data_IF_342093529928
#
_entry.id   IF_342093529928
#
_cell.length_a   1.000
_cell.length_b   1.000
_cell.length_c   1.000
_cell.angle_alpha   90.00
_cell.angle_beta   90.00
_cell.angle_gamma   90.00
#
_symmetry.space_group_name_H-M   'P 1'
#
loop_
_entity.id
_entity.type
_entity.pdbx_description
1 polymer ?
#
# COMPACT_ATOMS: atom_id res chain seq x y z
N UNK A 1 22.40 14.14 25.83
CA UNK A 1 21.51 14.33 25.92
C UNK A 1 20.37 13.43 27.17
N UNK A 2 19.80 11.99 26.47
CA UNK A 2 19.34 11.53 27.59
C UNK A 2 20.27 10.81 28.98
N UNK A 3 20.88 10.52 29.00
CA UNK A 3 22.05 10.60 29.88
C UNK A 3 22.11 11.74 30.87
N UNK A 4 22.69 12.93 30.24
CA UNK A 4 23.00 13.97 30.64
C UNK A 4 21.63 14.98 31.36
N UNK A 5 20.38 14.30 30.94
CA UNK A 5 19.14 14.71 31.59
C UNK A 5 18.69 13.71 32.93
N UNK A 6 19.66 13.07 33.14
CA UNK A 6 19.58 11.94 34.33
C UNK A 6 18.44 11.01 34.14
N UNK A 7 18.11 10.34 32.94
CA UNK A 7 17.12 9.89 32.64
C UNK A 7 15.64 9.80 31.88
N UNK A 8 15.51 11.32 32.48
CA UNK A 8 14.73 11.81 32.17
C UNK A 8 13.83 11.99 30.71
N UNK A 9 12.71 10.57 30.35
CA UNK A 9 12.38 11.02 29.11
C UNK A 9 11.54 11.70 29.09
N UNK A 10 10.95 12.77 29.31
CA UNK A 10 10.51 13.94 29.29
C UNK A 10 11.48 14.84 27.92
N UNK A 11 12.68 14.82 28.15
CA UNK A 11 13.45 15.62 27.56
C UNK A 11 14.10 15.16 25.97
N UNK A 12 13.77 14.09 26.20
CA UNK A 12 13.72 13.15 24.71
C UNK A 12 12.66 12.99 23.87
N UNK A 13 11.54 13.02 24.52
CA UNK A 13 9.91 13.17 24.02
C UNK A 13 9.70 14.00 23.16
N UNK A 14 10.60 15.37 24.27
CA UNK A 14 10.29 16.70 23.51
C UNK A 14 11.42 17.27 22.34
N UNK A 15 12.67 16.59 22.59
CA UNK A 15 13.59 17.06 21.45
C UNK A 15 13.38 16.08 20.26
N UNK A 16 12.41 15.05 20.52
CA UNK A 16 11.76 14.43 19.31
C UNK A 16 10.81 14.92 19.11
N UNK A 17 9.69 15.37 19.48
CA UNK A 17 8.32 15.82 18.71
C UNK A 17 8.53 17.13 18.42
N UNK A 18 9.75 18.29 18.54
CA UNK A 18 10.49 19.49 17.95
C UNK A 18 11.32 19.39 16.91
N UNK A 19 12.30 18.27 17.14
CA UNK A 19 13.58 18.86 16.04
C UNK A 19 13.08 17.13 15.34
N UNK A 20 13.06 16.01 15.50
CA UNK A 20 12.56 14.77 14.69
C UNK A 20 11.47 14.80 14.09
N UNK A 21 9.92 14.74 14.75
CA UNK A 21 8.87 14.52 14.39
C UNK A 21 8.27 15.37 12.77
N UNK A 22 8.75 16.46 12.99
CA UNK A 22 7.95 17.34 11.91
C UNK A 22 8.84 16.90 10.63
N UNK A 23 9.94 16.43 10.32
CA UNK A 23 11.33 16.17 9.25
C UNK A 23 10.35 14.52 9.12
N UNK A 24 9.55 13.80 10.10
CA UNK A 24 9.40 12.52 9.60
C UNK A 24 7.63 12.44 9.12
N UNK A 25 7.56 13.59 9.42
CA UNK A 25 6.07 13.76 8.47
C UNK A 25 6.11 14.38 7.30
N UNK A 26 7.06 15.27 7.27
CA UNK A 26 6.83 15.69 5.41
C UNK A 26 7.81 14.74 4.59
N UNK A 27 8.28 13.85 4.98
CA UNK A 27 8.71 12.59 4.70
C UNK A 27 7.21 11.20 4.13
N UNK A 28 6.44 11.77 4.61
CA UNK A 28 4.96 10.55 4.80
C UNK A 28 4.02 11.41 4.49
N UNK A 29 4.10 12.62 3.71
CA UNK A 29 3.07 13.27 2.61
C UNK A 29 3.10 12.57 1.69
N UNK A 30 4.05 11.58 1.13
CA UNK A 30 4.50 10.98 0.01
C UNK A 30 3.76 9.50 1.01
N UNK A 31 2.85 8.60 2.16
CA UNK A 31 3.43 8.20 2.83
C UNK A 31 3.00 6.64 2.22
N UNK A 32 3.15 6.35 1.17
CA UNK A 32 4.03 5.30 0.39
C UNK A 32 5.53 4.68 0.73
N UNK A 33 6.14 5.94 0.98
CA UNK A 33 7.90 5.40 0.88
C UNK A 33 8.58 5.12 2.08
N UNK A 34 7.84 5.50 3.13
CA UNK A 34 8.63 5.05 4.56
C UNK A 34 8.78 3.53 4.91
N UNK A 35 7.47 2.88 4.05
CA UNK A 35 7.65 1.39 4.16
C UNK A 35 8.30 0.72 2.88
N UNK A 36 8.10 1.23 1.89
CA UNK A 36 9.38 0.48 0.44
C UNK A 36 8.02 -0.09 -0.24
N UNK A 37 8.33 -0.41 -1.43
CA UNK A 37 6.99 -1.09 -2.54
C UNK A 37 7.01 -2.78 -1.48
N UNK A 38 8.06 -3.20 -1.26
CA UNK A 38 7.74 -4.72 -0.59
C UNK A 38 7.11 -4.71 0.46
N UNK A 39 6.85 -3.80 1.70
CA UNK A 39 6.35 -4.07 2.51
C UNK A 39 4.38 -3.52 2.32
N UNK A 40 4.60 -2.44 1.79
CA UNK A 40 3.01 -2.63 1.08
C UNK A 40 2.21 -3.73 0.31
N UNK A 41 2.58 -4.03 0.12
CA UNK A 41 2.20 -5.54 -1.26
C UNK A 41 1.89 -6.42 -0.03
N UNK A 42 3.29 -6.19 1.04
CA UNK A 42 2.94 -7.86 2.25
C UNK A 42 2.07 -7.31 2.83
N UNK A 43 1.59 -5.75 3.46
CA UNK A 43 1.04 -5.29 4.53
C UNK A 43 -0.57 -5.85 3.69
N UNK A 44 -0.91 -5.29 2.83
CA UNK A 44 -2.23 -5.79 1.97
C UNK A 44 -2.38 -7.33 1.78
N UNK A 45 -1.25 -8.25 1.96
CA UNK A 45 -1.89 -9.32 1.78
C UNK A 45 -1.64 -10.14 2.67
N UNK A 46 -1.18 -9.70 4.13
CA UNK A 46 -1.68 -9.62 5.62
C UNK A 46 -3.09 -9.48 5.97
N UNK A 47 -3.24 -8.35 5.77
CA UNK A 47 -5.11 -7.89 5.91
C UNK A 47 -6.11 -8.89 5.07
N UNK A 48 -5.42 -9.08 3.87
CA UNK A 48 -6.57 -9.66 3.10
C UNK A 48 -6.83 -11.09 3.40
N UNK A 49 -5.69 -12.02 4.54
CA UNK A 49 -5.96 -13.13 4.63
C UNK A 49 -5.56 -13.49 5.94
N UNK A 50 -5.26 -12.45 6.73
CA UNK A 50 -5.57 -12.65 8.11
C UNK A 50 -7.06 -11.76 8.44
N UNK A 51 -6.92 -10.69 8.73
CA UNK A 51 -8.33 -9.82 9.09
C UNK A 51 -9.46 -9.93 8.78
N UNK A 52 -9.40 -10.36 7.50
CA UNK A 52 -10.56 -10.49 6.21
C UNK A 52 -10.69 -12.08 6.22
N UNK A 53 -9.68 -12.68 6.28
CA UNK A 53 -9.93 -14.42 5.77
C UNK A 53 -10.35 -14.58 4.23
N UNK A 54 -9.71 -13.18 3.88
CA UNK A 54 -10.19 -13.66 2.30
C UNK A 54 -8.83 -14.51 1.30
N UNK A 55 -8.98 -15.62 0.91
CA UNK A 55 -7.72 -16.15 -0.02
C UNK A 55 -8.08 -16.13 -1.16
N UNK A 56 -9.33 -15.45 -1.92
CA UNK A 56 -9.75 -15.54 -3.23
C UNK A 56 -8.68 -14.31 -3.46
N UNK A 57 -7.59 -14.50 -4.03
CA UNK A 57 -7.16 -12.82 -4.30
C UNK A 57 -5.75 -12.59 -4.96
N UNK A 58 -5.27 -11.85 -5.61
CA UNK A 58 -4.14 -11.96 -6.86
C UNK A 58 -4.28 -10.66 -7.67
N UNK A 59 -2.95 -9.93 -7.37
CA UNK A 59 -2.39 -9.07 -7.82
C UNK A 59 -1.86 -9.77 -9.53
N UNK A 60 -2.62 -8.87 -10.38
CA UNK A 60 -2.44 -9.19 -11.94
C UNK A 60 -1.38 -8.14 -12.55
N UNK A 61 -0.55 -8.49 -13.19
CA UNK A 61 0.30 -7.53 -13.84
C UNK A 61 0.58 -7.67 -15.45
N UNK A 62 -0.30 -6.56 -16.27
CA UNK A 62 0.06 -6.53 -17.45
C UNK A 62 0.94 -5.35 -18.01
N UNK A 63 2.04 -5.46 -18.84
CA UNK A 63 2.75 -4.97 -19.76
C UNK A 63 1.94 -3.67 -20.57
N UNK A 64 1.91 -2.81 -20.69
CA UNK A 64 1.20 -2.05 -21.65
C UNK A 64 1.64 -1.38 -22.39
N UNK A 65 1.46 -0.74 -24.12
CA UNK A 65 2.33 0.56 -24.68
C UNK A 65 1.86 1.89 -24.27
N UNK A 66 2.69 2.66 -24.01
CA UNK A 66 3.20 3.71 -22.99
C UNK A 66 2.43 4.59 -24.16
N UNK A 67 1.21 5.80 -23.61
CA UNK A 67 0.26 6.54 -24.74
C UNK A 67 1.02 7.34 -25.75
N UNK A 68 0.67 7.32 -26.43
CA UNK A 68 1.23 7.69 -27.77
C UNK A 68 1.76 9.53 -27.88
N UNK A 69 1.09 9.85 -26.66
CA UNK A 69 1.12 11.57 -26.19
C UNK A 69 2.62 11.46 -25.51
N UNK A 70 3.43 10.46 -25.32
CA UNK A 70 4.80 10.21 -25.02
C UNK A 70 6.18 10.94 -25.49
N UNK A 71 5.19 11.10 -26.71
CA UNK A 71 6.64 11.63 -28.04
C UNK A 71 7.89 10.33 -28.52
N UNK A 72 8.94 10.19 -28.07
CA UNK A 72 10.05 9.10 -28.40
C UNK A 72 10.47 8.33 -27.28
N UNK A 73 9.47 8.73 -25.95
CA UNK A 73 9.67 7.47 -24.98
C UNK A 73 8.25 6.52 -25.32
N UNK A 74 7.33 7.02 -25.93
CA UNK A 74 6.63 5.73 -26.60
C UNK A 74 6.88 4.72 -27.13
N UNK A 75 8.41 4.89 -27.79
CA UNK A 75 9.14 3.81 -28.55
C UNK A 75 9.71 2.93 -27.85
N UNK A 76 10.30 3.09 -26.93
CA UNK A 76 11.26 2.43 -26.02
C UNK A 76 10.45 2.14 -24.63
N UNK A 77 9.96 2.88 -24.24
CA UNK A 77 8.83 2.55 -22.66
C UNK A 77 8.02 1.85 -22.57
N UNK A 78 7.83 0.99 -21.39
CA UNK A 78 6.50 -0.02 -21.78
C UNK A 78 5.60 0.07 -19.96
N UNK A 79 4.95 0.47 -20.12
CA UNK A 79 3.89 1.03 -18.86
C UNK A 79 3.69 -0.33 -18.39
N UNK A 80 3.21 -0.82 -17.17
CA UNK A 80 2.71 -1.41 -16.29
C UNK A 80 1.67 -1.69 -15.96
N UNK A 81 0.53 -2.10 -15.90
CA UNK A 81 -1.21 -1.97 -15.38
C UNK A 81 -0.53 -3.10 -14.66
N UNK A 82 -1.30 -2.71 -13.20
CA UNK A 82 -1.55 -3.65 -12.08
C UNK A 82 -3.34 -4.03 -11.47
N UNK A 83 -3.71 -5.21 -11.33
CA UNK A 83 -4.83 -5.21 -10.51
C UNK A 83 -5.15 -5.49 -9.69
N UNK A 84 -5.72 -5.40 -8.23
CA UNK A 84 -5.70 -6.68 -7.53
C UNK A 84 -7.33 -7.06 -8.06
N UNK A 85 -7.29 -8.20 -8.06
CA UNK A 85 -9.11 -9.24 -8.45
C UNK A 85 -9.01 -9.63 -7.05
N UNK A 86 -9.93 -9.59 -6.27
CA UNK A 86 -10.91 -10.36 -5.45
C UNK A 86 -12.39 -11.42 -5.66
N UNK A 87 -12.53 -12.30 -5.55
CA UNK A 87 -12.92 -13.20 -6.42
C UNK A 87 -13.66 -13.34 -7.86
N UNK A 88 -12.27 -12.79 -8.76
CA UNK A 88 -12.76 -12.87 -9.96
C UNK A 88 -12.86 -11.47 -10.65
N UNK A 89 -13.06 -10.47 -9.79
CA UNK A 89 -13.27 -9.38 -10.16
C UNK A 89 -12.25 -8.16 -9.68
N UNK A 90 -12.00 -6.75 -10.53
CA UNK A 90 -11.23 -6.04 -10.50
C UNK A 90 -11.72 -4.91 -9.60
N UNK A 91 -10.60 -4.87 -8.47
CA UNK A 91 -11.18 -4.26 -7.14
C UNK A 91 -10.99 -2.63 -7.51
N UNK A 92 -9.24 -2.72 -7.52
CA UNK A 92 -8.46 -1.68 -7.49
C UNK A 92 -7.14 -2.23 -8.93
N UNK A 93 -7.45 -0.86 -9.46
CA UNK A 93 -5.93 -0.82 -10.69
C UNK A 93 -4.92 0.59 -10.41
N UNK A 94 -3.93 0.26 -11.09
CA UNK A 94 -3.40 1.16 -11.46
C UNK A 94 -2.12 1.10 -12.48
N UNK A 95 -1.59 2.57 -13.34
CA UNK A 95 -0.70 2.72 -14.11
C UNK A 95 0.84 2.66 -13.53
N UNK A 96 1.90 2.30 -13.83
CA UNK A 96 3.25 2.70 -13.38
C UNK A 96 4.45 2.71 -14.51
N UNK A 97 5.40 3.51 -14.13
CA UNK A 97 6.96 2.64 -15.29
C UNK A 97 7.12 1.63 -14.86
N UNK A 98 6.94 0.47 -13.67
CA UNK A 98 7.41 -0.81 -13.44
C UNK A 98 6.07 -1.34 -12.74
N UNK A 99 6.23 -2.39 -12.65
CA UNK A 99 5.51 -4.05 -12.27
C UNK A 99 5.50 -3.56 -10.34
N UNK A 100 6.88 -3.21 -10.10
CA UNK A 100 7.10 -2.82 -9.01
C UNK A 100 5.95 -1.53 -8.00
N UNK A 101 6.48 -0.43 -9.29
CA UNK A 101 5.60 0.24 -8.40
C UNK A 101 3.92 0.60 -8.93
N UNK A 102 3.86 -0.38 -9.87
CA UNK A 102 2.06 -0.60 -10.09
C UNK A 102 1.75 -1.37 -8.87
N UNK A 103 2.35 -2.70 -8.71
CA UNK A 103 1.71 -3.64 -8.00
C UNK A 103 1.66 -2.75 -6.19
N UNK A 104 2.49 -1.44 -6.04
CA UNK A 104 2.47 -0.68 -4.74
C UNK A 104 1.62 0.50 -4.66
N UNK A 105 1.08 0.86 -6.01
CA UNK A 105 0.15 1.84 -5.97
C UNK A 105 -1.52 1.07 -5.56
N UNK A 106 -1.64 -0.39 -6.28
CA UNK A 106 -2.66 -1.09 -5.88
C UNK A 106 -2.67 -1.46 -4.54
N UNK A 107 -2.20 -1.90 -4.09
CA UNK A 107 -2.15 -2.08 -2.30
C UNK A 107 -1.81 -1.18 -1.65
N UNK A 108 -1.59 0.03 -2.29
CA UNK A 108 -1.59 1.67 -1.48
C UNK A 108 -2.83 1.49 -1.58
N UNK A 109 -3.94 1.63 -2.57
CA UNK A 109 -5.30 1.91 -2.91
C UNK A 109 -5.93 1.28 -2.05
N UNK A 110 -5.84 -0.26 -2.21
CA UNK A 110 -6.55 -1.08 -1.49
C UNK A 110 -6.35 -0.89 -0.14
N UNK A 111 -5.46 -0.45 0.89
CA UNK A 111 -5.10 -0.41 2.28
C UNK A 111 -6.01 0.68 2.72
N UNK A 112 -5.78 2.00 1.55
CA UNK A 112 -6.13 3.52 2.17
C UNK A 112 -7.61 3.06 1.97
N UNK A 113 -8.61 2.20 1.02
CA UNK A 113 -9.60 1.93 1.25
C UNK A 113 -10.42 1.30 2.37
N UNK A 114 -9.51 0.37 3.08
CA UNK A 114 -9.46 -0.65 4.23
C UNK A 114 -8.81 0.12 5.18
N UNK A 115 -7.97 0.77 5.71
CA UNK A 115 -8.01 1.96 6.83
C UNK A 115 -9.28 2.58 7.53
N UNK A 116 -10.42 2.60 6.45
CA UNK A 116 -11.77 3.38 7.01
C UNK A 116 -12.82 2.44 7.74
N UNK A 117 -12.39 1.27 8.93
CA UNK A 117 -13.07 0.71 9.39
C UNK A 117 -14.23 -0.75 8.77
N UNK A 118 -13.50 -0.72 7.36
CA UNK A 118 -14.08 -2.08 6.99
C UNK A 118 -14.08 -3.26 7.84
N UNK A 119 -15.22 -3.53 8.55
CA UNK A 119 -15.07 -4.91 9.37
C UNK A 119 -15.36 -5.98 8.83
N UNK A 120 -15.00 -7.37 9.30
CA UNK A 120 -15.21 -8.85 7.96
C UNK A 120 -16.79 -9.11 7.65
N UNK A 121 -17.86 -8.90 8.25
CA UNK A 121 -18.92 -8.68 7.52
C UNK A 121 -19.52 -8.18 6.74
N UNK A 122 -18.78 -6.46 6.48
CA UNK A 122 -18.74 -6.10 5.89
C UNK A 122 -18.09 -6.23 4.46
N UNK A 123 -17.00 -6.38 4.56
CA UNK A 123 -15.63 -7.23 3.88
C UNK A 123 -16.44 -7.77 2.79
N UNK A 124 -17.30 -9.27 3.51
CA UNK A 124 -18.16 -9.92 2.51
C UNK A 124 -18.92 -9.51 1.99
N UNK A 125 -19.73 -8.65 2.79
CA UNK A 125 -20.69 -8.44 2.05
C UNK A 125 -20.94 -7.23 0.61
N UNK A 126 -19.52 -6.41 0.67
CA UNK A 126 -19.07 -5.92 -0.91
C UNK A 126 -18.37 -6.25 -1.34
N UNK A 127 -17.60 -7.47 -1.02
CA UNK A 127 -16.44 -7.83 -1.85
C UNK A 127 -17.03 -9.42 -2.40
N UNK A 128 -18.61 -9.87 -1.86
CA UNK A 128 -18.86 -10.72 -1.83
C UNK A 128 -18.18 -12.58 -1.59
N UNK A 129 -17.51 -12.16 -0.67
CA UNK A 129 -16.17 -12.85 0.16
C UNK A 129 -16.76 -14.35 0.72
N UNK A 130 -16.76 -15.20 -0.01
CA UNK A 130 -17.03 -16.89 0.57
C UNK A 130 -15.71 -17.94 0.91
N UNK A 131 -14.73 -16.82 1.23
CA UNK A 131 -13.59 -17.66 1.80
C UNK A 131 -13.97 -17.76 3.53
N UNK A 132 -13.50 -19.47 4.04
CA UNK A 132 -13.59 -20.00 5.18
C UNK A 132 -12.70 -19.22 6.13
N UNK A 133 -11.53 -18.07 5.73
CA UNK A 133 -10.38 -18.21 6.21
C UNK A 133 -9.67 -19.01 6.65
N UNK A 134 -8.25 -18.98 6.70
CA UNK A 134 -7.20 -19.53 6.76
C UNK A 134 -7.57 -20.57 8.44
N UNK A 135 -7.62 -22.35 7.98
CA UNK A 135 -8.43 -22.92 9.29
C UNK A 135 -6.63 -22.81 10.19
#
# INVERSE_FOLDING_TARGET
MFVDARYDLSVVANFFQRFVQPHIGAMDDDGYDALGPSHVVTRAARWLQGEYGCGRWRLCVSEVPCESRAGMRALTASDCVCALVVHGEVRWHAKAGSAVEAKSKVAAMALKALEGSVDRARWRAEMKCDCAGPG
#
